data_IF_147809135629
#
_entry.id   IF_147809135629
#
_cell.length_a   1.000
_cell.length_b   1.000
_cell.length_c   1.000
_cell.angle_alpha   90.00
_cell.angle_beta   90.00
_cell.angle_gamma   90.00
#
_symmetry.space_group_name_H-M   'P 1'
#
loop_
_entity.id
_entity.type
_entity.pdbx_description
1 polymer ?
#
# COMPACT_ATOMS: atom_id res chain seq x y z
N UNK A 1 -16.56 -8.58 17.52
CA UNK A 1 -16.68 -9.27 16.54
C UNK A 1 -16.49 -11.01 17.43
N UNK A 2 -17.16 -11.92 17.10
CA UNK A 2 -16.82 -12.83 17.30
C UNK A 2 -15.97 -13.91 16.45
N UNK A 3 -15.13 -14.20 17.05
CA UNK A 3 -14.30 -15.68 16.30
C UNK A 3 -14.88 -16.87 16.34
N UNK A 4 -15.53 -16.94 16.97
CA UNK A 4 -16.85 -17.67 16.48
C UNK A 4 -16.89 -18.10 15.45
N UNK A 5 -16.83 -17.23 14.65
CA UNK A 5 -16.47 -17.67 13.33
C UNK A 5 -14.97 -18.15 13.04
N UNK A 6 -14.55 -18.67 14.14
CA UNK A 6 -12.90 -19.16 14.03
C UNK A 6 -13.19 -20.47 12.76
N UNK A 7 -14.04 -20.41 12.01
CA UNK A 7 -14.42 -21.75 11.33
C UNK A 7 -13.67 -20.82 9.99
N UNK A 8 -13.79 -19.59 10.02
CA UNK A 8 -13.62 -18.97 8.87
C UNK A 8 -12.01 -18.15 9.07
N UNK A 9 -11.10 -18.18 8.84
CA UNK A 9 -9.84 -17.67 9.18
C UNK A 9 -9.31 -15.97 8.67
N UNK A 10 -9.29 -15.25 10.00
CA UNK A 10 -9.25 -13.94 8.74
C UNK A 10 -8.60 -13.57 7.62
N UNK A 11 -9.34 -12.73 7.02
CA UNK A 11 -8.44 -11.97 5.93
C UNK A 11 -6.73 -11.90 5.97
N UNK A 12 -5.76 -12.56 5.69
CA UNK A 12 -4.15 -11.94 5.33
C UNK A 12 -4.81 -10.76 5.15
N UNK A 13 -3.98 -9.96 5.58
CA UNK A 13 -3.15 -8.24 5.50
C UNK A 13 -1.67 -8.43 4.45
N UNK A 14 -2.63 -7.70 3.66
CA UNK A 14 -1.69 -7.13 2.38
C UNK A 14 -1.47 -5.48 2.14
N UNK A 15 0.00 -5.34 2.89
CA UNK A 15 0.11 -3.77 2.59
C UNK A 15 0.61 -3.35 1.17
N UNK A 16 0.19 -2.26 0.15
CA UNK A 16 0.79 -1.96 -0.72
C UNK A 16 1.17 -0.58 -0.81
N UNK A 17 2.00 -0.50 -1.37
CA UNK A 17 3.05 0.42 -1.57
C UNK A 17 2.78 1.24 -2.97
N UNK A 18 1.93 2.50 -3.36
CA UNK A 18 1.79 2.58 -4.51
C UNK A 18 1.35 3.97 -4.33
N UNK A 19 1.72 4.90 -5.35
CA UNK A 19 1.15 6.31 -6.10
C UNK A 19 -0.47 6.22 -6.30
N UNK A 20 -1.14 7.34 -5.99
CA UNK A 20 -2.72 7.18 -6.20
C UNK A 20 -2.76 7.45 -7.53
N UNK A 21 -4.30 7.11 -7.84
CA UNK A 21 -4.50 7.13 -8.97
C UNK A 21 -6.12 7.47 -9.09
N UNK A 22 -6.30 8.79 -9.20
CA UNK A 22 -8.20 9.13 -8.98
C UNK A 22 -8.97 8.71 -9.35
N UNK A 23 -8.41 7.98 -10.75
CA UNK A 23 -9.59 7.13 -11.56
C UNK A 23 -9.78 5.85 -10.92
N UNK A 24 -9.17 5.58 -10.18
CA UNK A 24 -9.48 3.66 -9.93
C UNK A 24 -8.63 2.32 -10.45
N UNK A 25 -8.04 3.16 -11.88
CA UNK A 25 -8.05 2.42 -12.56
C UNK A 25 -6.14 1.39 -12.77
N UNK A 26 -5.60 2.02 -11.67
CA UNK A 26 -4.41 1.84 -11.57
C UNK A 26 -3.89 2.29 -9.91
N UNK A 27 -2.61 2.34 -9.44
CA UNK A 27 -2.31 2.67 -8.09
C UNK A 27 -3.11 1.87 -7.10
N UNK A 28 -3.05 2.96 -5.75
CA UNK A 28 -3.07 2.23 -4.64
C UNK A 28 -4.94 1.79 -4.95
N UNK A 29 -5.73 2.70 -5.61
CA UNK A 29 -7.19 2.47 -5.49
C UNK A 29 -7.55 1.10 -5.98
N UNK A 30 -6.78 1.28 -7.09
CA UNK A 30 -6.97 -0.55 -7.74
C UNK A 30 -6.38 -1.74 -6.92
N UNK A 31 -4.92 -1.47 -6.51
CA UNK A 31 -4.61 -1.87 -5.32
C UNK A 31 -5.55 -2.65 -4.31
N UNK A 32 -6.12 -1.59 -3.88
CA UNK A 32 -7.45 -1.83 -2.84
C UNK A 32 -8.58 -2.55 -2.97
N UNK A 33 -9.14 -2.26 -4.11
CA UNK A 33 -10.32 -3.10 -4.97
C UNK A 33 -10.02 -4.30 -5.19
N UNK A 34 -9.20 -5.04 -5.29
CA UNK A 34 -8.38 -5.78 -6.25
C UNK A 34 -7.98 -6.95 -5.04
N UNK A 35 -7.16 -6.26 -3.77
CA UNK A 35 -6.95 -6.97 -2.83
C UNK A 35 -8.69 -7.22 -1.90
N UNK A 36 -9.41 -6.28 -1.76
CA UNK A 36 -10.45 -6.45 -0.70
C UNK A 36 -11.18 -7.36 -1.60
N UNK A 37 -11.22 -8.02 -2.96
CA UNK A 37 -12.27 -8.88 -3.90
C UNK A 37 -11.75 -9.79 -3.90
N UNK A 38 -10.23 -10.43 -3.48
CA UNK A 38 -9.85 -11.53 -3.18
C UNK A 38 -9.58 -11.88 -2.15
N UNK A 39 -10.28 -11.06 -1.03
CA UNK A 39 -10.41 -11.71 0.06
C UNK A 39 -9.61 -11.21 1.13
N UNK A 40 -8.66 -10.26 1.06
CA UNK A 40 -7.62 -9.80 1.68
C UNK A 40 -8.01 -8.54 2.43
N UNK A 41 -7.38 -8.26 3.65
CA UNK A 41 -7.96 -6.88 4.19
C UNK A 41 -6.74 -5.81 3.72
N UNK A 42 -6.64 -4.90 3.02
CA UNK A 42 -5.67 -4.04 2.27
C UNK A 42 -5.42 -2.66 2.69
N UNK A 43 -4.23 -2.80 3.22
CA UNK A 43 -3.41 -1.63 3.90
C UNK A 43 -2.64 -0.59 2.88
N UNK A 44 -2.99 0.73 2.75
CA UNK A 44 -1.77 1.52 1.90
C UNK A 44 -1.24 2.71 2.15
N UNK A 45 0.31 2.75 1.98
CA UNK A 45 0.88 3.28 1.37
C UNK A 45 1.52 3.97 0.60
N UNK A 46 0.69 5.62 0.46
CA UNK A 46 1.40 6.42 -0.62
C UNK A 46 2.49 6.98 -1.10
N UNK A 47 3.25 6.42 -1.69
CA UNK A 47 4.22 6.64 -1.84
C UNK A 47 4.48 8.13 -3.42
N UNK A 48 2.95 8.16 -3.81
CA UNK A 48 2.93 9.52 -4.89
C UNK A 48 2.13 10.12 -4.70
N UNK A 49 1.51 11.78 -4.89
CA UNK A 49 0.02 12.03 -5.54
C UNK A 49 0.28 12.22 -6.80
N UNK A 50 -0.81 11.71 -7.75
CA UNK A 50 -1.25 11.92 -9.39
C UNK A 50 -2.12 13.07 -9.33
N UNK A 51 -2.02 14.00 -10.67
CA UNK A 51 -2.95 14.06 -11.28
C UNK A 51 -3.23 13.77 -12.77
N UNK A 52 -4.04 13.10 -12.53
CA UNK A 52 -4.64 11.91 -13.66
C UNK A 52 -5.86 12.14 -13.97
N UNK A 53 -6.20 11.55 -15.54
CA UNK A 53 -7.25 11.42 -15.46
C UNK A 53 -7.05 9.52 -16.61
N UNK A 54 -8.34 9.47 -17.50
CA UNK A 54 -8.24 8.22 -17.92
C UNK A 54 -7.60 8.51 -19.14
N UNK A 55 -7.48 9.64 -19.64
CA UNK A 55 -5.94 9.66 -21.06
C UNK A 55 -4.66 9.74 -20.42
N UNK A 56 -4.54 9.96 -19.46
CA UNK A 56 -3.31 10.33 -18.98
C UNK A 56 -2.55 10.91 -17.74
N UNK A 57 -1.31 10.72 -17.37
CA UNK A 57 -0.73 11.61 -16.02
C UNK A 57 0.04 12.91 -16.55
N UNK A 58 -0.91 13.86 -15.43
CA UNK A 58 -0.85 15.04 -15.97
C UNK A 58 0.35 15.71 -15.01
N UNK A 59 0.70 14.96 -13.51
CA UNK A 59 1.39 15.64 -12.58
C UNK A 59 1.81 14.79 -11.78
N UNK A 60 2.84 14.40 -11.12
CA UNK A 60 3.29 13.44 -10.10
C UNK A 60 3.78 14.27 -8.54
N UNK A 61 3.27 14.04 -7.63
CA UNK A 61 4.10 14.45 -6.50
C UNK A 61 4.67 13.81 -5.63
N UNK A 62 5.65 13.11 -5.63
CA UNK A 62 6.39 12.24 -4.89
C UNK A 62 6.12 12.99 -3.29
N UNK A 63 5.85 11.81 -2.45
CA UNK A 63 6.22 12.17 -0.98
C UNK A 63 7.50 11.78 -0.43
N UNK A 64 7.91 12.59 0.39
CA UNK A 64 9.01 12.40 0.99
C UNK A 64 9.15 11.06 1.69
N UNK A 65 10.77 10.45 1.77
CA UNK A 65 11.37 9.28 2.07
C UNK A 65 10.45 8.79 3.42
N UNK A 66 10.72 9.53 4.03
CA UNK A 66 10.20 9.78 5.83
C UNK A 66 8.85 9.37 6.20
N UNK A 67 8.35 10.12 4.81
CA UNK A 67 7.06 9.63 5.23
C UNK A 67 6.31 8.73 4.93
N UNK A 68 6.54 7.86 3.78
CA UNK A 68 6.59 6.99 3.48
C UNK A 68 7.07 5.94 4.19
N UNK A 69 8.40 5.61 4.54
CA UNK A 69 8.33 4.61 5.82
C UNK A 69 7.79 5.06 7.26
N UNK A 70 7.35 6.17 7.65
CA UNK A 70 6.26 6.42 8.83
C UNK A 70 5.56 6.19 8.56
N UNK A 71 4.71 6.04 7.70
CA UNK A 71 3.26 5.24 7.10
C UNK A 71 3.56 3.58 7.77
N UNK A 72 4.41 3.18 6.69
CA UNK A 72 4.63 1.87 6.70
C UNK A 72 5.08 1.43 8.19
N UNK A 73 6.02 1.82 8.82
CA UNK A 73 5.86 1.45 10.05
C UNK A 73 5.23 1.50 11.16
N UNK A 74 3.94 2.84 10.83
CA UNK A 74 2.80 2.71 12.20
C UNK A 74 2.30 1.41 11.81
N UNK A 75 1.52 0.93 10.45
CA UNK A 75 0.86 0.02 10.10
C UNK A 75 1.53 -1.33 10.82
N UNK A 76 2.86 -1.46 10.32
CA UNK A 76 3.73 -3.12 10.59
C UNK A 76 4.02 -3.10 12.20
N UNK A 77 3.65 -1.93 13.24
CA UNK A 77 3.76 -1.99 14.87
C UNK A 77 2.40 -2.49 14.76
N UNK A 78 1.58 -1.99 14.46
CA UNK A 78 -0.26 -2.13 14.53
C UNK A 78 -1.12 -3.12 14.00
N UNK A 79 -0.42 -4.03 12.78
CA UNK A 79 -0.93 -4.95 12.35
C UNK A 79 -0.13 -5.94 11.63
N UNK A 80 -0.56 -7.77 11.78
CA UNK A 80 0.23 -8.63 11.25
C UNK A 80 0.28 -8.58 10.11
N UNK A 81 1.21 -8.09 9.45
CA UNK A 81 1.48 -7.79 7.88
C UNK A 81 1.54 -9.37 7.06
N UNK A 82 0.59 -10.30 6.23
CA UNK A 82 1.07 -11.47 5.46
C UNK A 82 2.31 -11.06 4.55
N UNK A 83 2.13 -9.89 3.74
CA UNK A 83 2.56 -9.63 2.07
C UNK A 83 2.10 -7.89 1.92
N UNK A 84 3.49 -8.07 1.46
CA UNK A 84 3.84 -6.34 0.47
C UNK A 84 3.66 -6.03 -0.74
N UNK A 85 2.47 -5.73 -1.58
CA UNK A 85 2.42 -5.11 -3.29
C UNK A 85 3.69 -4.04 -3.34
N UNK A 86 4.15 -3.53 -4.17
CA UNK A 86 5.14 -2.50 -4.44
C UNK A 86 4.20 -2.40 -5.63
N UNK A 87 3.69 -1.06 -6.16
CA UNK A 87 3.60 -0.31 -7.08
C UNK A 87 4.91 0.48 -7.89
N UNK A 88 3.99 1.65 -8.39
CA UNK A 88 4.91 2.90 -8.32
C UNK A 88 5.53 3.60 -7.29
N UNK A 89 7.23 3.77 -6.96
CA UNK A 89 7.34 4.48 -5.62
C UNK A 89 8.08 5.57 -5.93
N UNK A 90 8.17 6.18 -7.19
CA UNK A 90 8.38 7.68 -7.24
C UNK A 90 9.44 8.11 -7.42
N UNK A 91 10.07 7.33 -6.65
CA UNK A 91 11.94 8.01 -6.44
C UNK A 91 12.60 6.74 -5.68
N UNK A 92 13.79 6.88 -6.35
CA UNK A 92 14.89 6.43 -5.72
C UNK A 92 15.21 6.32 -3.85
N UNK A 93 14.86 7.52 -3.10
CA UNK A 93 14.87 7.56 -2.01
C UNK A 93 13.92 6.82 -1.38
N UNK A 94 13.02 6.47 -1.76
CA UNK A 94 11.72 5.85 -1.02
C UNK A 94 11.52 4.58 -1.69
N UNK A 95 12.30 4.33 -2.75
CA UNK A 95 12.94 2.97 -3.18
C UNK A 95 13.53 2.45 -1.53
N UNK A 96 14.81 3.50 -1.26
CA UNK A 96 15.77 2.78 -0.07
C UNK A 96 14.79 2.71 1.19
N UNK A 97 14.35 3.97 1.36
CA UNK A 97 13.23 4.02 2.43
C UNK A 97 12.53 2.52 2.86
N UNK A 98 11.68 2.17 1.81
CA UNK A 98 10.66 0.84 1.65
C UNK A 98 11.61 0.04 1.98
N UNK A 99 13.08 -0.71 0.87
CA UNK A 99 13.92 -1.89 0.76
C UNK A 99 14.54 -1.67 2.72
N UNK A 100 14.84 -0.73 3.35
CA UNK A 100 15.03 -0.78 5.02
C UNK A 100 13.86 -1.16 5.66
N UNK A 101 12.77 -0.91 5.38
CA UNK A 101 11.70 -0.93 6.61
C UNK A 101 11.54 -2.41 6.39
N UNK A 102 11.15 -3.24 4.56
CA UNK A 102 10.96 -4.44 4.55
C UNK A 102 11.72 -5.48 5.36
N UNK A 103 13.20 -4.66 5.36
CA UNK A 103 14.23 -5.50 6.07
C UNK A 103 14.27 -5.63 7.61
N UNK A 104 13.42 -4.99 7.97
CA UNK A 104 13.51 -5.03 9.80
C UNK A 104 12.00 -6.01 10.24
N UNK A 105 11.10 -6.77 8.66
CA UNK A 105 10.04 -7.32 8.86
C UNK A 105 9.74 -8.47 7.88
N UNK A 106 11.18 -9.17 8.20
CA UNK A 106 10.70 -10.34 7.40
C UNK A 106 9.91 -11.43 7.04
#
# INVERSE_FOLDING_TARGET
MSLAASANPLPPIVLSFAASDPTGGAGLQADVLTLASLGCHPLSVVTAITVQDTAGVEGVLPIDAEWVADQARALLEDMPVAAFKLGMLGSVEVIAAIAEVIADYP
#
